data_IF_590683064722
#
_entry.id   IF_590683064722
#
_cell.length_a   1.000
_cell.length_b   1.000
_cell.length_c   1.000
_cell.angle_alpha   90.00
_cell.angle_beta   90.00
_cell.angle_gamma   90.00
#
_symmetry.space_group_name_H-M   'P 1'
#
loop_
_entity.id
_entity.type
_entity.pdbx_description
1 polymer ?
#
# COMPACT_ATOMS: atom_id res chain seq x y z
N UNK A 1 22.89 -20.41 -8.72
CA UNK A 1 22.92 -18.71 -8.15
C UNK A 1 22.58 -18.57 -6.67
N UNK A 2 23.88 -18.59 -6.31
CA UNK A 2 23.47 -18.49 -4.55
C UNK A 2 22.76 -17.16 -3.85
N UNK A 3 21.94 -16.96 -3.37
CA UNK A 3 20.37 -16.34 -3.23
C UNK A 3 21.10 -15.22 -2.47
N UNK A 4 21.45 -14.06 -2.95
CA UNK A 4 21.93 -12.81 -2.79
C UNK A 4 21.40 -12.55 -1.23
N UNK A 5 22.25 -12.50 -0.17
CA UNK A 5 21.38 -12.29 1.30
C UNK A 5 21.56 -10.69 1.65
N UNK A 6 20.59 -10.42 2.26
CA UNK A 6 20.21 -9.40 2.23
C UNK A 6 20.52 -8.72 3.73
N UNK A 7 20.23 -7.95 4.44
CA UNK A 7 20.61 -7.57 5.75
C UNK A 7 19.06 -7.38 6.80
N UNK A 8 19.37 -7.43 8.04
CA UNK A 8 18.00 -7.09 8.89
C UNK A 8 17.47 -5.75 9.01
N UNK A 9 16.27 -6.09 9.22
CA UNK A 9 15.36 -5.05 9.29
C UNK A 9 15.88 -3.67 10.92
N UNK A 10 16.26 -4.63 11.64
CA UNK A 10 17.27 -4.00 12.95
C UNK A 10 18.21 -3.30 12.84
N UNK A 11 19.56 -4.11 11.65
CA UNK A 11 20.60 -3.71 11.26
C UNK A 11 20.18 -2.58 10.56
N UNK A 12 19.33 -2.28 9.75
CA UNK A 12 19.23 -1.01 8.53
C UNK A 12 18.07 0.12 9.73
N UNK A 13 17.55 -0.22 10.89
CA UNK A 13 16.83 0.70 11.51
C UNK A 13 18.08 1.54 12.40
N UNK A 14 18.82 0.56 12.97
CA UNK A 14 20.07 1.34 13.71
C UNK A 14 21.14 2.03 12.91
N UNK A 15 21.44 1.47 11.80
CA UNK A 15 22.12 2.71 10.70
C UNK A 15 21.43 3.93 10.34
N UNK A 16 20.10 3.53 10.33
CA UNK A 16 19.04 4.61 9.58
C UNK A 16 19.17 5.87 10.58
N UNK A 17 19.25 5.16 12.46
CA UNK A 17 19.01 6.02 13.56
C UNK A 17 20.20 6.71 14.02
N UNK A 18 21.35 6.47 12.96
CA UNK A 18 23.04 7.26 13.13
C UNK A 18 22.94 8.35 11.72
N UNK A 19 22.42 8.47 10.83
CA UNK A 19 22.17 8.96 9.80
C UNK A 19 22.86 8.46 9.07
N UNK A 20 22.80 7.00 8.62
CA UNK A 20 23.67 6.35 7.52
C UNK A 20 22.83 5.91 6.20
N UNK A 21 23.45 5.72 5.28
CA UNK A 21 22.13 5.33 3.99
C UNK A 21 21.54 3.79 4.37
N UNK A 22 20.13 3.58 3.59
CA UNK A 22 20.11 2.52 3.42
C UNK A 22 19.65 2.27 2.07
N UNK A 23 20.28 1.14 1.52
CA UNK A 23 19.28 1.11 0.26
C UNK A 23 18.28 -0.41 0.41
N UNK A 24 17.15 0.59 -0.30
CA UNK A 24 15.69 -0.41 -0.10
C UNK A 24 15.70 -1.08 -1.40
N UNK A 25 15.30 -2.10 -1.45
CA UNK A 25 14.32 -2.95 -2.55
C UNK A 25 13.25 -3.30 -2.69
N UNK A 26 12.40 -2.72 -3.82
CA UNK A 26 11.05 -3.52 -4.08
C UNK A 26 11.12 -4.63 -4.76
N UNK A 27 9.94 -5.42 -4.64
CA UNK A 27 9.60 -6.71 -5.74
C UNK A 27 9.58 -6.52 -7.27
N UNK A 28 10.11 -7.53 -7.69
CA UNK A 28 10.60 -7.95 -9.51
C UNK A 28 9.37 -7.61 -10.23
N UNK A 29 8.13 -7.73 -9.59
CA UNK A 29 7.37 -7.66 -10.03
C UNK A 29 6.04 -6.06 -9.86
N UNK A 30 6.67 -5.28 -9.69
CA UNK A 30 6.84 -4.07 -8.99
C UNK A 30 7.64 -2.91 -9.78
N UNK A 31 8.19 -1.86 -9.49
CA UNK A 31 9.68 -1.38 -9.94
C UNK A 31 10.58 -2.32 -10.72
N UNK A 32 10.88 -2.97 -9.85
CA UNK A 32 12.14 -3.65 -9.95
C UNK A 32 13.76 -3.36 -9.51
N UNK A 33 13.37 -2.12 -8.10
CA UNK A 33 14.04 -0.67 -8.56
C UNK A 33 15.06 -0.90 -6.88
N UNK A 34 16.10 -0.03 -6.79
CA UNK A 34 16.57 0.27 -5.63
C UNK A 34 16.36 1.71 -5.01
N UNK A 35 16.01 2.06 -4.32
CA UNK A 35 16.61 3.37 -3.67
C UNK A 35 17.68 3.35 -2.80
N UNK A 36 18.26 4.51 -2.52
CA UNK A 36 18.97 5.13 -1.22
C UNK A 36 18.15 6.06 -0.35
N UNK A 37 18.44 5.81 0.55
CA UNK A 37 17.53 6.39 1.59
C UNK A 37 17.77 6.85 3.01
N UNK A 38 17.98 8.25 3.26
CA UNK A 38 18.60 8.46 4.15
C UNK A 38 17.45 9.08 5.60
N UNK A 39 17.42 9.50 6.79
CA UNK A 39 16.48 10.21 7.29
C UNK A 39 16.69 12.42 6.98
N UNK A 40 15.88 12.96 6.65
CA UNK A 40 15.76 13.94 6.51
C UNK A 40 16.92 15.01 7.47
N UNK A 41 16.30 14.85 8.51
CA UNK A 41 16.96 15.08 9.74
C UNK A 41 18.56 15.57 9.98
N UNK A 42 19.32 13.98 9.20
CA UNK A 42 20.21 13.66 9.57
C UNK A 42 20.99 13.99 8.03
N UNK A 43 20.02 14.54 7.66
CA UNK A 43 20.91 14.63 5.90
C UNK A 43 21.98 15.90 5.78
N UNK A 44 23.08 15.60 5.13
CA UNK A 44 24.20 16.48 4.90
C UNK A 44 24.79 16.91 3.55
N UNK A 45 24.94 18.34 3.64
CA UNK A 45 25.37 18.56 2.07
C UNK A 45 26.09 17.64 1.11
N UNK A 46 27.50 16.89 2.48
CA UNK A 46 28.12 15.66 2.15
C UNK A 46 27.35 14.30 1.18
N UNK A 47 26.10 13.98 1.79
CA UNK A 47 25.22 12.75 2.14
C UNK A 47 24.62 13.06 0.41
N UNK A 48 24.20 14.50 0.44
CA UNK A 48 23.47 15.17 -0.64
C UNK A 48 24.33 15.09 -2.16
N UNK A 49 25.50 15.55 -1.76
CA UNK A 49 26.64 15.11 -2.69
C UNK A 49 27.00 13.59 -3.31
N UNK A 50 26.85 12.91 -2.08
CA UNK A 50 27.16 11.24 -1.99
C UNK A 50 25.58 10.64 -2.96
N UNK A 51 24.78 11.08 -2.55
CA UNK A 51 22.94 10.47 -3.20
C UNK A 51 23.25 11.13 -5.22
N UNK A 52 23.77 12.16 -5.30
CA UNK A 52 24.09 12.53 -6.67
C UNK A 52 25.00 12.59 -7.60
N UNK A 53 26.21 11.74 -6.55
CA UNK A 53 26.94 11.16 -7.35
C UNK A 53 27.00 9.53 -7.37
N UNK A 54 26.53 9.08 -6.89
CA UNK A 54 26.25 7.30 -6.60
C UNK A 54 25.32 6.97 -6.90
N UNK A 55 23.95 7.23 -6.60
CA UNK A 55 22.65 6.80 -7.12
C UNK A 55 22.17 7.15 -8.54
N UNK A 56 21.93 8.65 -8.33
CA UNK A 56 22.09 9.42 -9.81
C UNK A 56 21.01 9.29 -10.43
N UNK A 57 19.36 9.10 -9.32
CA UNK A 57 18.24 9.39 -9.96
C UNK A 57 17.48 10.49 -9.31
N UNK A 58 16.39 10.78 -9.08
CA UNK A 58 15.66 11.82 -8.81
C UNK A 58 15.82 12.13 -7.23
N UNK A 59 16.46 13.37 -6.51
CA UNK A 59 16.02 13.23 -5.32
C UNK A 59 14.88 13.91 -4.87
N UNK A 60 14.11 13.22 -3.75
CA UNK A 60 13.03 13.29 -3.78
C UNK A 60 12.51 13.09 -1.82
N UNK A 61 11.94 13.39 -1.57
CA UNK A 61 11.78 14.06 0.00
C UNK A 61 10.18 13.25 0.65
N UNK A 62 10.61 12.04 0.59
CA UNK A 62 9.15 11.56 1.66
C UNK A 62 8.88 12.42 2.93
N UNK A 63 7.51 12.83 2.91
CA UNK A 63 7.14 13.44 4.09
C UNK A 63 5.74 12.28 4.54
N UNK A 64 5.09 13.00 5.73
CA UNK A 64 4.03 12.27 5.96
C UNK A 64 2.88 13.19 5.28
N UNK A 65 1.44 12.46 4.77
CA UNK A 65 0.05 13.45 4.50
C UNK A 65 -0.10 14.74 5.30
N UNK A 66 0.16 14.52 6.62
CA UNK A 66 -0.21 15.91 7.85
C UNK A 66 1.20 16.92 7.28
N UNK A 67 2.10 16.32 7.37
CA UNK A 67 3.29 17.56 7.19
C UNK A 67 3.13 18.26 5.70
N UNK A 68 2.65 17.61 4.58
CA UNK A 68 2.55 18.33 3.76
C UNK A 68 1.09 19.28 3.89
N UNK A 69 0.07 19.09 4.52
CA UNK A 69 -0.86 20.12 4.91
C UNK A 69 -0.40 21.07 5.82
N UNK A 70 0.41 20.82 6.76
CA UNK A 70 0.89 21.43 7.80
C UNK A 70 1.74 22.87 6.51
N UNK A 71 2.49 22.67 5.38
CA UNK A 71 3.39 23.35 5.03
C UNK A 71 3.11 23.54 3.53
N UNK A 72 1.48 23.44 3.37
CA UNK A 72 0.97 24.25 2.47
C UNK A 72 1.17 23.46 0.98
N UNK A 73 1.66 21.91 0.95
CA UNK A 73 2.45 22.13 -0.44
C UNK A 73 1.65 20.54 -1.27
N UNK A 74 0.60 21.17 -1.94
CA UNK A 74 -0.56 20.88 -2.77
C UNK A 74 0.26 19.47 -3.36
N UNK A 75 -0.70 18.68 -4.39
CA UNK A 75 -0.31 17.73 -5.23
C UNK A 75 -0.07 18.44 -6.40
N UNK A 76 1.21 17.72 -6.99
CA UNK A 76 1.83 18.57 -8.43
C UNK A 76 0.72 18.79 -9.48
N UNK A 77 0.10 17.92 -9.73
CA UNK A 77 -1.09 17.74 -10.62
C UNK A 77 -2.59 17.73 -9.78
N UNK A 78 -3.73 18.10 -10.37
CA UNK A 78 -4.91 17.73 -10.12
C UNK A 78 -5.56 16.24 -10.46
N UNK A 79 -5.03 15.90 -11.23
CA UNK A 79 -5.03 14.75 -12.42
C UNK A 79 -3.53 13.69 -12.57
N UNK A 80 -3.58 12.78 -11.54
CA UNK A 80 -2.04 12.28 -11.49
C UNK A 80 -2.54 11.05 -12.41
N UNK A 81 -1.77 10.70 -13.73
CA UNK A 81 -2.19 9.69 -14.74
C UNK A 81 -0.45 8.84 -14.84
N UNK A 82 0.44 9.05 -13.89
CA UNK A 82 1.52 8.58 -13.72
C UNK A 82 1.06 6.77 -13.94
N UNK A 83 1.68 5.73 -14.64
CA UNK A 83 1.71 4.57 -14.14
C UNK A 83 1.86 3.87 -12.72
N UNK A 84 2.42 4.53 -11.40
CA UNK A 84 2.85 3.79 -10.39
C UNK A 84 1.88 5.12 -9.77
N UNK A 85 1.11 5.93 -10.11
CA UNK A 85 0.48 6.74 -9.12
C UNK A 85 1.35 7.54 -8.19
N UNK A 86 3.21 7.97 -8.79
CA UNK A 86 3.63 8.51 -7.63
C UNK A 86 3.08 9.89 -7.04
N UNK A 87 2.86 9.95 -5.90
CA UNK A 87 2.17 11.08 -5.05
C UNK A 87 3.18 13.17 -5.02
N UNK A 88 3.79 13.65 -6.15
CA UNK A 88 4.75 14.24 -6.31
C UNK A 88 3.79 15.41 -5.60
N UNK A 89 3.99 16.45 -5.06
CA UNK A 89 4.06 17.29 -4.39
C UNK A 89 4.55 18.42 -5.67
N UNK A 90 4.07 20.12 -5.51
CA UNK A 90 5.37 21.09 -5.74
C UNK A 90 6.15 20.90 -5.25
N UNK A 91 7.19 21.57 -6.32
CA UNK A 91 8.70 21.72 -6.00
C UNK A 91 9.23 22.87 -4.69
N UNK A 92 9.69 22.28 -4.39
CA UNK A 92 10.36 23.73 -2.95
C UNK A 92 11.72 23.83 -2.92
N UNK A 93 11.93 24.80 -2.68
CA UNK A 93 13.15 25.17 -2.16
C UNK A 93 13.27 26.07 -0.64
N UNK A 94 14.20 25.92 0.23
CA UNK A 94 14.06 26.74 1.71
C UNK A 94 14.66 28.28 1.22
N UNK A 95 13.86 29.06 1.65
CA UNK A 95 14.35 30.56 0.94
C UNK A 95 15.79 31.20 2.38
N UNK A 96 15.55 31.24 3.47
CA UNK A 96 16.76 31.69 4.49
C UNK A 96 17.78 30.47 4.35
N UNK A 97 18.39 31.21 4.57
CA UNK A 97 20.53 31.00 4.34
C UNK A 97 21.18 30.08 3.32
N UNK A 98 19.43 30.22 1.90
CA UNK A 98 20.18 29.22 1.07
C UNK A 98 20.30 29.98 -0.30
N UNK A 99 20.48 29.64 -1.31
CA UNK A 99 21.34 31.07 -2.73
C UNK A 99 20.08 30.14 -3.80
N UNK A 100 20.50 29.65 -4.43
CA UNK A 100 19.81 29.07 -5.71
C UNK A 100 18.62 28.29 -5.65
N UNK A 101 19.12 27.16 -5.05
CA UNK A 101 18.28 25.94 -4.38
C UNK A 101 18.92 24.77 -4.85
N UNK A 102 19.93 24.66 -5.72
CA UNK A 102 20.55 23.78 -6.59
C UNK A 102 21.42 22.94 -5.88
N UNK A 103 22.20 24.02 -5.01
CA UNK A 103 24.04 23.61 -4.31
C UNK A 103 23.33 22.06 -3.32
N UNK A 104 24.27 21.03 -3.44
CA UNK A 104 24.03 19.96 -2.11
C UNK A 104 23.79 21.02 -0.53
N UNK A 105 24.52 21.84 -0.86
CA UNK A 105 24.05 22.84 0.75
C UNK A 105 22.76 23.20 0.87
N UNK A 106 21.98 23.59 -0.08
CA UNK A 106 20.72 24.37 -0.64
C UNK A 106 19.79 23.33 -0.27
N UNK A 107 19.84 21.91 -0.76
CA UNK A 107 18.81 20.90 -1.25
C UNK A 107 18.86 20.34 0.66
N UNK A 108 20.55 20.14 1.05
CA UNK A 108 20.37 19.69 2.56
C UNK A 108 19.74 20.47 3.07
N UNK A 109 19.38 21.85 3.29
CA UNK A 109 18.94 23.16 3.97
C UNK A 109 17.32 22.43 3.97
N UNK A 110 17.13 22.32 2.63
CA UNK A 110 15.60 22.48 2.07
C UNK A 110 15.18 21.01 2.70
N UNK A 111 15.39 19.93 2.50
CA UNK A 111 15.20 18.51 3.04
C UNK A 111 15.33 18.65 5.16
N UNK A 112 16.40 19.07 5.48
CA UNK A 112 16.30 19.51 6.40
C UNK A 112 15.16 19.91 6.94
N UNK A 113 15.04 21.03 6.45
CA UNK A 113 13.47 22.01 6.77
C UNK A 113 12.39 21.38 6.98
N UNK A 114 11.67 20.49 6.24
CA UNK A 114 10.70 19.47 5.85
C UNK A 114 10.72 18.43 7.21
N UNK A 115 11.90 18.32 7.83
CA UNK A 115 11.59 17.46 9.02
C UNK A 115 11.55 18.55 10.42
N UNK A 116 11.60 19.94 10.28
CA UNK A 116 12.01 20.77 11.23
C UNK A 116 10.45 21.48 11.83
N UNK A 117 10.07 20.66 12.77
CA UNK A 117 8.45 21.36 13.08
C UNK A 117 8.22 22.66 13.29
N UNK A 118 9.32 23.54 13.33
CA UNK A 118 9.05 24.76 13.49
C UNK A 118 9.00 25.52 12.21
N UNK A 119 9.35 24.75 11.20
CA UNK A 119 9.40 25.12 9.67
C UNK A 119 7.90 25.22 9.37
N UNK A 120 7.47 26.47 8.61
CA UNK A 120 5.85 27.00 8.37
C UNK A 120 5.99 27.35 6.58
N UNK A 121 4.61 27.87 6.21
CA UNK A 121 4.38 27.19 4.64
C UNK A 121 5.21 28.52 4.13
N UNK A 122 5.73 29.41 4.67
CA UNK A 122 6.64 30.63 4.27
C UNK A 122 8.15 30.52 4.22
N UNK A 123 8.66 29.41 4.72
CA UNK A 123 9.99 28.94 4.82
C UNK A 123 9.96 28.52 3.33
N UNK A 124 9.20 28.13 2.78
CA UNK A 124 9.89 27.46 1.15
C UNK A 124 9.14 28.31 0.63
N UNK A 125 9.98 28.90 -0.95
CA UNK A 125 9.50 29.16 -2.39
C UNK A 125 9.24 27.91 -2.78
N UNK A 126 8.76 28.00 -4.02
CA UNK A 126 7.53 27.19 -4.79
C UNK A 126 7.84 28.34 -6.25
N UNK A 127 8.09 27.46 -7.28
CA UNK A 127 8.72 26.15 -6.98
C UNK A 127 10.17 25.77 -6.75
N UNK A 128 10.43 24.98 -6.59
CA UNK A 128 12.42 24.78 -5.96
C UNK A 128 12.99 23.46 -7.13
N UNK A 129 13.65 23.01 -6.11
CA UNK A 129 14.75 22.18 -6.82
C UNK A 129 14.51 20.79 -6.07
N UNK A 130 13.38 20.51 -4.90
CA UNK A 130 13.28 19.53 -4.09
C UNK A 130 12.48 19.08 -4.45
N UNK A 131 11.77 17.46 -4.84
CA UNK A 131 10.55 17.03 -5.39
C UNK A 131 9.93 16.35 -3.29
N UNK A 132 9.08 17.23 -2.67
CA UNK A 132 8.34 16.22 -1.74
C UNK A 132 7.78 15.12 -2.18
N UNK A 133 7.28 14.00 -1.35
CA UNK A 133 6.72 13.24 -2.11
C UNK A 133 5.16 12.84 -0.81
N UNK A 134 3.73 12.58 -0.99
CA UNK A 134 3.24 12.27 -0.61
C UNK A 134 2.88 10.82 0.24
N UNK A 135 3.61 10.32 1.08
CA UNK A 135 3.59 9.13 2.11
C UNK A 135 2.07 8.50 2.27
N UNK A 136 1.88 7.23 2.46
CA UNK A 136 0.66 7.34 2.56
C UNK A 136 0.52 6.76 4.18
N UNK A 137 -0.31 7.31 4.68
CA UNK A 137 -0.80 6.97 5.86
C UNK A 137 -0.63 5.52 6.49
N UNK A 138 0.07 4.80 7.41
CA UNK A 138 0.72 3.32 7.58
C UNK A 138 1.54 2.57 6.62
N UNK A 139 2.41 3.66 5.81
CA UNK A 139 3.37 3.28 5.29
C UNK A 139 3.64 2.22 4.32
N UNK A 140 4.17 0.89 4.41
CA UNK A 140 4.29 -0.18 3.71
C UNK A 140 3.42 -1.04 3.92
N UNK A 141 2.99 -0.74 5.24
CA UNK A 141 1.55 -1.75 5.18
C UNK A 141 -0.21 -0.84 4.60
N UNK A 142 0.37 0.10 3.79
CA UNK A 142 -0.84 0.64 2.64
C UNK A 142 -0.56 0.49 1.76
N UNK A 143 0.87 1.22 1.32
CA UNK A 143 1.81 1.11 0.25
C UNK A 143 2.93 0.52 -0.26
N UNK A 144 3.24 -0.86 -0.43
CA UNK A 144 4.40 -1.50 -0.62
C UNK A 144 5.66 -0.88 -1.21
N UNK A 145 5.48 0.47 -1.26
CA UNK A 145 6.80 1.77 -1.96
C UNK A 145 7.73 2.05 -1.26
N UNK A 146 9.12 2.39 -2.14
CA UNK A 146 10.15 3.40 -1.72
C UNK A 146 9.68 4.64 -0.66
N UNK A 147 8.67 5.43 -0.80
CA UNK A 147 8.46 6.28 -0.45
C UNK A 147 8.25 6.22 0.78
N UNK A 148 6.80 4.47 1.17
CA UNK A 148 6.30 4.78 2.53
C UNK A 148 7.58 3.77 3.26
N UNK A 149 8.21 3.12 3.01
CA UNK A 149 8.90 2.23 3.84
C UNK A 149 10.43 3.34 4.01
N UNK A 150 10.78 4.77 3.35
CA UNK A 150 11.56 5.36 3.96
C UNK A 150 10.72 6.45 5.34
N UNK A 151 9.64 6.50 5.22
CA UNK A 151 9.15 7.22 6.61
C UNK A 151 8.60 5.84 7.42
N UNK A 152 8.42 5.02 7.39
CA UNK A 152 8.71 3.62 8.22
C UNK A 152 9.97 3.26 9.06
N UNK A 153 11.21 3.38 8.37
CA UNK A 153 12.48 3.61 8.64
C UNK A 153 12.75 4.77 9.79
N UNK A 154 12.32 5.75 9.31
CA UNK A 154 12.13 7.06 9.84
C UNK A 154 11.48 6.61 11.35
N UNK A 155 10.49 6.39 11.55
CA UNK A 155 9.45 5.84 12.90
C UNK A 155 10.19 5.20 13.67
N UNK A 156 10.58 4.05 12.93
CA UNK A 156 11.18 2.79 13.47
C UNK A 156 12.52 3.23 13.89
N UNK A 157 13.65 4.43 13.70
CA UNK A 157 14.52 4.03 14.40
C UNK A 157 14.02 5.77 15.51
N UNK A 158 12.86 6.59 15.28
CA UNK A 158 12.37 6.86 16.37
C UNK A 158 12.86 8.59 15.96
N UNK A 159 12.81 8.78 14.42
CA UNK A 159 13.31 10.22 14.02
C UNK A 159 12.06 10.83 13.41
N UNK A 160 11.82 12.27 13.12
CA UNK A 160 11.30 12.52 12.51
C UNK A 160 10.44 12.27 11.35
N UNK A 161 8.84 11.41 10.86
CA UNK A 161 8.84 10.67 9.60
C UNK A 161 9.22 11.37 8.87
N UNK A 162 9.97 12.25 8.08
CA UNK A 162 10.61 12.71 7.05
C UNK A 162 12.04 12.12 6.67
N UNK A 163 12.05 11.94 4.97
CA UNK A 163 13.44 10.98 4.68
C UNK A 163 14.10 12.15 3.53
N UNK A 164 14.85 11.29 2.23
CA UNK A 164 15.20 11.81 1.19
C UNK A 164 15.39 10.54 0.79
N UNK A 165 15.20 10.36 -0.63
CA UNK A 165 15.34 9.51 -1.08
C UNK A 165 15.91 9.08 -2.57
N UNK A 166 16.67 8.42 -3.41
CA UNK A 166 16.92 8.51 -4.54
C UNK A 166 17.33 7.39 -5.63
N UNK A 167 16.75 6.96 -6.49
CA UNK A 167 16.80 5.86 -7.22
C UNK A 167 18.09 5.68 -7.79
N UNK A 168 18.43 4.13 -7.75
CA UNK A 168 19.93 3.89 -8.07
C UNK A 168 20.23 3.72 -9.39
N UNK A 169 20.81 4.05 -10.39
CA UNK A 169 21.01 3.30 -11.79
C UNK A 169 23.00 3.40 -11.85
N UNK A 170 22.73 2.34 -12.93
CA UNK A 170 24.01 2.34 -13.33
C UNK A 170 24.67 3.40 -13.77
N UNK A 171 26.24 3.58 -14.19
CA UNK A 171 26.96 4.43 -14.89
C UNK A 171 26.38 4.75 -16.22
N UNK A 172 26.13 3.67 -16.93
CA UNK A 172 25.23 3.78 -18.20
C UNK A 172 23.81 4.07 -18.64
N UNK A 173 23.45 4.51 -17.66
CA UNK A 173 22.28 5.10 -17.25
C UNK A 173 20.85 4.10 -17.05
N UNK A 174 20.79 3.21 -17.22
CA UNK A 174 20.17 1.76 -17.04
C UNK A 174 19.90 1.86 -15.36
N UNK A 175 18.69 1.34 -14.54
CA UNK A 175 18.24 1.26 -13.43
C UNK A 175 19.12 -0.02 -12.90
N UNK A 176 19.97 -0.14 -11.89
CA UNK A 176 20.28 -0.78 -10.84
C UNK A 176 19.13 -1.80 -10.04
N UNK A 177 19.68 -3.48 -10.41
CA UNK A 177 18.67 -4.27 -9.98
C UNK A 177 19.86 -4.96 -8.62
N UNK A 178 18.91 -5.52 -7.98
CA UNK A 178 19.54 -6.67 -6.99
C UNK A 178 21.09 -6.45 -6.94
N UNK A 179 21.73 -7.35 -8.48
CA UNK A 179 22.89 -7.71 -7.84
C UNK A 179 23.77 -6.51 -8.39
N UNK A 180 23.58 -5.60 -8.70
CA UNK A 180 24.15 -4.34 -8.69
C UNK A 180 24.34 -3.43 -7.21
N UNK A 181 22.89 -3.31 -7.27
CA UNK A 181 22.56 -2.88 -5.55
C UNK A 181 23.45 -3.39 -4.42
N UNK A 182 23.23 -5.14 -4.43
CA UNK A 182 24.37 -5.69 -3.40
C UNK A 182 25.79 -5.14 -3.66
N UNK A 183 26.15 -5.30 -4.68
CA UNK A 183 27.84 -4.28 -4.81
C UNK A 183 28.33 -3.29 -4.57
N UNK A 184 27.33 -2.28 -5.02
CA UNK A 184 27.13 -1.11 -3.93
C UNK A 184 26.95 -0.77 -2.86
N UNK A 185 26.41 -1.99 -1.94
CA UNK A 185 25.67 -2.15 -0.46
C UNK A 185 27.49 -2.02 -0.25
N UNK A 186 27.77 -3.51 -0.72
CA UNK A 186 29.20 -3.69 -0.04
C UNK A 186 30.16 -2.61 -0.12
N UNK A 187 30.51 -2.46 -1.21
CA UNK A 187 32.12 -1.18 -1.16
C UNK A 187 31.59 -0.14 -0.71
N UNK A 188 30.51 0.56 0.02
CA UNK A 188 30.20 1.94 0.50
C UNK A 188 30.03 0.98 1.87
N UNK A 189 30.08 -0.13 2.65
CA UNK A 189 29.30 -0.79 3.40
C UNK A 189 28.18 -0.47 3.95
N UNK A 190 27.01 -0.18 3.24
CA UNK A 190 25.31 0.22 3.38
C UNK A 190 25.05 -1.51 3.83
N UNK A 191 23.55 -0.45 4.92
CA UNK A 191 22.83 -2.06 4.67
C UNK A 191 22.04 -2.27 3.49
N UNK A 192 21.48 -3.25 2.92
CA UNK A 192 20.21 -3.36 1.62
C UNK A 192 19.55 -4.62 2.22
N UNK A 193 18.42 -3.96 2.13
CA UNK A 193 16.75 -4.59 2.79
C UNK A 193 15.86 -4.66 1.45
N UNK A 194 14.86 -5.49 2.17
CA UNK A 194 13.81 -5.20 0.93
C UNK A 194 12.51 -4.85 1.81
N UNK A 195 11.79 -4.14 0.77
CA UNK A 195 10.62 -3.45 1.01
C UNK A 195 9.49 -4.68 1.99
N UNK A 196 9.56 -6.61 0.84
CA UNK A 196 8.58 -7.42 1.82
C UNK A 196 9.12 -7.55 3.06
N UNK A 197 10.65 -7.37 3.32
CA UNK A 197 11.12 -7.56 4.96
C UNK A 197 10.83 -7.25 5.92
N UNK A 198 10.23 -5.50 4.85
CA UNK A 198 10.17 -4.49 6.10
C UNK A 198 8.69 -4.80 6.52
N UNK A 199 7.74 -5.13 5.52
CA UNK A 199 6.36 -5.17 6.18
C UNK A 199 6.49 -6.81 6.62
N UNK A 200 7.03 -7.52 6.54
CA UNK A 200 7.13 -8.72 7.25
C UNK A 200 7.44 -8.64 8.70
N UNK A 201 8.76 -7.76 9.19
CA UNK A 201 8.66 -7.00 10.41
C UNK A 201 7.69 -5.73 11.00
N UNK A 202 7.09 -5.21 10.43
CA UNK A 202 6.15 -4.87 10.89
C UNK A 202 4.92 -5.36 11.38
N UNK A 203 4.63 -6.36 10.71
CA UNK A 203 3.61 -7.61 10.80
C UNK A 203 3.89 -8.34 12.42
N UNK A 204 5.21 -8.17 12.49
CA UNK A 204 5.40 -8.90 13.45
C UNK A 204 5.36 -8.44 14.50
N UNK A 205 6.02 -6.96 14.44
CA UNK A 205 6.49 -6.32 15.73
C UNK A 205 4.95 -5.42 15.91
N UNK A 206 4.13 -5.12 15.09
CA UNK A 206 2.86 -4.16 15.26
C UNK A 206 1.28 -5.23 15.12
N UNK A 207 0.54 -4.71 16.32
CA UNK A 207 -0.75 -5.30 15.90
C UNK A 207 -1.40 -4.04 15.67
N UNK A 208 -1.54 -4.12 13.96
CA UNK A 208 -3.27 -3.08 13.90
C UNK A 208 -3.93 -3.43 13.97
N UNK A 209 -4.67 -4.73 14.86
CA UNK A 209 -5.90 -4.81 14.95
C UNK A 209 -6.29 -5.18 16.54
N UNK A 210 -7.27 -5.51 16.92
CA UNK A 210 -8.03 -5.89 18.61
C UNK A 210 -7.85 -6.98 18.29
N UNK A 211 -8.48 -8.57 18.34
CA UNK A 211 -9.46 -9.37 18.41
C UNK A 211 -10.71 -9.55 19.66
N UNK A 212 -11.76 -10.02 19.02
CA UNK A 212 -12.65 -9.35 20.18
C UNK A 212 -12.88 -11.22 19.97
N UNK A 213 -14.16 -11.28 21.25
CA UNK A 213 -14.35 -12.07 21.32
C UNK A 213 -15.48 -13.18 20.38
N UNK A 214 -15.21 -14.63 19.93
CA UNK A 214 -15.57 -15.33 19.43
C UNK A 214 -16.91 -16.22 19.59
N UNK A 215 -18.18 -16.01 18.95
CA UNK A 215 -19.06 -16.70 18.93
C UNK A 215 -19.34 -17.13 17.95
N UNK A 216 -20.51 -18.50 18.00
CA UNK A 216 -20.97 -19.08 17.25
C UNK A 216 -22.10 -18.20 16.39
N UNK A 217 -22.43 -18.92 14.99
CA UNK A 217 -23.00 -18.11 14.03
C UNK A 217 -23.83 -18.88 13.02
N UNK A 218 -24.74 -19.27 13.44
CA UNK A 218 -26.08 -19.93 12.09
C UNK A 218 -26.29 -18.88 11.24
N UNK A 219 -26.03 -18.62 10.08
CA UNK A 219 -26.73 -18.47 9.01
C UNK A 219 -27.67 -18.95 7.82
N UNK A 220 -28.17 -18.82 7.06
CA UNK A 220 -28.71 -19.31 5.91
C UNK A 220 -28.21 -19.86 4.64
N UNK A 221 -26.94 -19.27 4.87
CA UNK A 221 -25.91 -19.99 4.10
C UNK A 221 -24.62 -20.88 4.96
N UNK A 222 -24.99 -21.30 5.88
CA UNK A 222 -24.07 -21.98 6.65
C UNK A 222 -23.77 -21.51 8.09
N UNK A 223 -22.82 -22.57 8.85
CA UNK A 223 -22.73 -22.20 10.56
C UNK A 223 -21.44 -22.08 10.22
N UNK A 224 -20.99 -20.85 10.98
CA UNK A 224 -19.76 -20.10 11.16
C UNK A 224 -19.61 -20.10 12.63
N UNK A 225 -18.12 -19.75 12.91
CA UNK A 225 -17.57 -19.07 13.91
C UNK A 225 -17.05 -17.85 13.41
N UNK A 226 -17.96 -16.23 14.51
CA UNK A 226 -17.70 -15.19 14.02
C UNK A 226 -16.94 -14.67 14.79
N UNK A 227 -15.67 -13.74 14.18
CA UNK A 227 -14.42 -13.05 15.29
C UNK A 227 -14.75 -11.36 15.18
N UNK A 228 -15.26 -10.52 15.74
CA UNK A 228 -14.61 -9.40 15.11
C UNK A 228 -13.53 -9.18 15.27
N UNK A 229 -12.71 -7.73 14.26
CA UNK A 229 -11.67 -7.17 14.89
C UNK A 229 -11.81 -5.67 14.70
N UNK A 230 -10.98 -4.99 15.53
CA UNK A 230 -11.22 -3.46 15.78
C UNK A 230 -10.18 -3.15 15.06
N UNK A 231 -9.66 -1.93 14.02
CA UNK A 231 -8.75 -1.44 14.03
C UNK A 231 -8.54 -0.80 14.47
N UNK A 232 -7.15 -0.45 15.15
CA UNK A 232 -6.70 0.42 16.44
C UNK A 232 -6.06 1.49 15.57
N UNK A 233 -6.04 1.96 14.15
CA UNK A 233 -5.73 3.40 13.62
C UNK A 233 -6.87 4.13 13.24
N UNK A 234 -8.40 3.46 13.02
CA UNK A 234 -9.64 4.47 13.19
C UNK A 234 -10.65 4.04 13.47
N UNK A 235 -10.62 2.79 14.23
CA UNK A 235 -11.78 1.64 15.26
C UNK A 235 -12.36 1.04 13.79
N UNK A 236 -12.37 1.24 13.12
CA UNK A 236 -13.26 0.50 12.28
C UNK A 236 -13.37 -1.08 12.45
N UNK A 237 -14.51 -1.94 12.73
CA UNK A 237 -14.62 -2.82 12.67
C UNK A 237 -15.18 -3.91 11.63
N UNK A 238 -13.87 -4.89 11.51
CA UNK A 238 -14.16 -6.22 10.68
C UNK A 238 -14.45 -7.43 11.07
N UNK A 239 -14.95 -8.15 10.27
CA UNK A 239 -15.62 -9.63 10.81
C UNK A 239 -14.46 -10.84 10.13
N UNK A 240 -14.04 -12.14 10.50
CA UNK A 240 -13.88 -12.76 10.43
C UNK A 240 -14.95 -14.29 10.22
N UNK A 241 -15.15 -14.28 9.61
CA UNK A 241 -16.15 -15.59 9.58
C UNK A 241 -15.84 -16.98 9.32
N UNK A 242 -15.54 -17.94 10.25
CA UNK A 242 -14.40 -19.60 10.39
C UNK A 242 -15.73 -20.75 10.42
N UNK A 243 -14.84 -21.38 9.22
CA UNK A 243 -15.20 -22.18 9.25
C UNK A 243 -14.27 -23.80 9.73
N UNK A 244 -14.30 -24.86 10.45
CA UNK A 244 -13.26 -25.64 10.65
C UNK A 244 -12.12 -25.23 11.59
N UNK A 245 -11.45 -26.28 11.74
CA UNK A 245 -10.11 -26.31 12.04
C UNK A 245 -8.95 -26.07 10.90
N UNK A 246 -7.92 -24.85 11.62
CA UNK A 246 -6.58 -24.79 10.51
C UNK A 246 -5.40 -25.61 11.34
N UNK A 247 -4.93 -26.46 10.22
CA UNK A 247 -3.25 -26.54 10.39
C UNK A 247 -2.14 -25.62 10.09
N UNK A 248 -1.10 -25.99 10.69
CA UNK A 248 0.41 -24.86 10.44
C UNK A 248 0.74 -25.52 8.94
N UNK A 249 0.69 -24.17 7.76
CA UNK A 249 0.60 -24.74 6.51
C UNK A 249 -0.17 -25.06 5.29
N UNK A 250 -1.18 -25.49 6.35
CA UNK A 250 -2.43 -26.08 5.34
C UNK A 250 -3.26 -24.81 4.28
N UNK A 251 -2.86 -25.08 3.15
CA UNK A 251 -4.06 -24.04 2.18
C UNK A 251 -5.45 -24.24 2.36
N UNK A 252 -5.71 -22.91 3.27
CA UNK A 252 -6.74 -22.63 3.49
C UNK A 252 -7.71 -22.03 2.71
N UNK A 253 -9.32 -22.60 2.13
CA UNK A 253 -10.08 -21.60 1.32
C UNK A 253 -10.51 -20.04 2.15
N UNK A 254 -10.55 -19.24 1.41
CA UNK A 254 -10.54 -17.76 1.94
C UNK A 254 -11.33 -16.80 1.06
N UNK A 255 -11.85 -16.39 1.39
CA UNK A 255 -12.52 -14.97 0.24
C UNK A 255 -12.26 -13.88 1.40
N UNK A 256 -11.35 -13.05 0.92
CA UNK A 256 -11.48 -11.63 1.57
C UNK A 256 -12.33 -10.35 0.90
N UNK A 257 -13.66 -10.03 1.51
CA UNK A 257 -14.78 -9.42 1.07
C UNK A 257 -14.77 -7.98 1.52
N UNK A 258 -14.49 -7.03 0.67
CA UNK A 258 -14.92 -5.93 1.16
C UNK A 258 -16.25 -5.58 0.64
N UNK A 259 -17.14 -4.54 2.25
CA UNK A 259 -18.73 -4.46 2.13
C UNK A 259 -18.91 -3.61 1.34
N UNK A 260 -20.13 -4.08 0.99
CA UNK A 260 -20.73 -3.27 0.32
C UNK A 260 -22.51 -3.05 0.62
N UNK A 261 -22.95 -2.30 1.53
CA UNK A 261 -23.84 -2.03 2.47
C UNK A 261 -25.09 -2.38 1.52
N UNK A 262 -25.23 -1.82 0.20
CA UNK A 262 -26.54 -1.86 -1.20
C UNK A 262 -26.69 -3.34 -1.58
N UNK A 263 -24.84 -3.74 -1.58
CA UNK A 263 -24.76 -5.24 -2.42
C UNK A 263 -25.70 -6.12 -1.36
N UNK A 264 -24.63 -6.25 -0.56
CA UNK A 264 -24.51 -7.39 1.01
C UNK A 264 -25.92 -6.96 1.88
N UNK A 265 -26.72 -5.94 2.14
CA UNK A 265 -27.69 -5.94 3.19
C UNK A 265 -29.32 -5.57 2.36
N UNK A 266 -29.11 -4.62 0.97
CA UNK A 266 -29.99 -4.27 0.56
C UNK A 266 -30.29 -5.50 -0.98
N UNK A 267 -29.44 -6.31 -1.24
CA UNK A 267 -29.62 -6.80 -2.46
C UNK A 267 -29.56 -6.37 -3.31
N UNK A 268 -28.77 -5.58 -4.12
CA UNK A 268 -28.70 -4.38 -4.96
C UNK A 268 -28.49 -5.17 -6.29
N UNK A 269 -29.17 -4.65 -7.21
CA UNK A 269 -29.00 -5.66 -8.37
C UNK A 269 -27.46 -4.82 -9.17
N UNK A 270 -27.38 -3.33 -8.74
CA UNK A 270 -26.57 -2.77 -9.51
C UNK A 270 -24.91 -3.53 -9.70
N UNK A 271 -24.54 -4.34 -8.70
CA UNK A 271 -23.50 -4.93 -8.16
C UNK A 271 -23.39 -6.52 -8.28
N UNK A 272 -22.06 -7.34 -8.04
CA UNK A 272 -22.55 -9.17 -7.65
C UNK A 272 -21.84 -9.24 -6.50
N UNK A 273 -22.04 -7.90 -5.62
CA UNK A 273 -21.27 -8.03 -4.28
C UNK A 273 -21.88 -9.17 -3.08
N UNK A 274 -23.26 -8.84 -2.93
CA UNK A 274 -23.68 -9.65 -2.25
C UNK A 274 -24.22 -11.64 -2.52
N UNK A 275 -24.08 -11.03 -3.77
CA UNK A 275 -24.39 -13.04 -4.24
C UNK A 275 -23.08 -13.08 -4.21
N UNK A 276 -22.03 -12.60 -4.26
CA UNK A 276 -20.37 -13.32 -3.91
C UNK A 276 -20.27 -13.68 -2.90
N UNK A 277 -21.04 -12.64 -1.83
CA UNK A 277 -20.64 -12.87 -0.05
C UNK A 277 -21.27 -14.69 -0.11
N UNK A 278 -22.29 -14.69 -0.11
CA UNK A 278 -23.84 -15.89 -0.05
C UNK A 278 -22.81 -16.94 -0.57
N UNK A 279 -22.23 -16.87 -2.51
CA UNK A 279 -22.22 -17.45 -2.83
C UNK A 279 -20.35 -18.43 -2.20
N UNK A 280 -19.39 -17.32 -1.63
CA UNK A 280 -18.53 -17.90 -1.11
C UNK A 280 -18.91 -18.65 0.70
N UNK A 281 -19.94 -18.20 1.00
CA UNK A 281 -20.40 -18.75 2.42
C UNK A 281 -20.86 -20.23 1.83
N UNK A 282 -21.48 -20.24 1.28
CA UNK A 282 -21.98 -21.89 0.32
C UNK A 282 -20.97 -22.78 0.16
N UNK A 283 -19.64 -22.08 -0.38
CA UNK A 283 -18.48 -23.15 -1.02
C UNK A 283 -17.85 -23.04 0.01
N UNK A 284 -17.77 -22.23 1.18
CA UNK A 284 -16.55 -22.70 2.44
C UNK A 284 -17.35 -23.46 3.39
N UNK A 285 -18.73 -23.57 3.13
CA UNK A 285 -20.08 -24.63 3.74
C UNK A 285 -19.72 -25.70 3.93
N UNK A 286 -19.62 -26.15 2.08
CA UNK A 286 -19.73 -27.24 1.53
C UNK A 286 -18.18 -27.89 1.30
N UNK A 287 -16.88 -27.21 1.72
CA UNK A 287 -15.95 -27.39 2.02
C UNK A 287 -15.34 -28.19 3.52
N UNK A 288 -16.09 -27.44 4.08
CA UNK A 288 -16.54 -27.78 5.37
C UNK A 288 -15.27 -27.24 6.28
N UNK A 289 -14.61 -26.16 5.63
CA UNK A 289 -13.07 -25.51 5.91
C UNK A 289 -12.93 -24.43 5.06
N UNK A 290 -12.60 -23.14 5.93
CA UNK A 290 -12.37 -21.64 5.46
C UNK A 290 -12.64 -20.60 6.41
N UNK A 291 -12.19 -19.81 5.44
CA UNK A 291 -12.60 -18.43 6.34
C UNK A 291 -13.05 -16.94 5.34
N UNK A 292 -13.87 -16.50 5.82
CA UNK A 292 -14.53 -15.10 5.09
C UNK A 292 -13.71 -14.02 5.95
N UNK A 293 -12.89 -12.85 5.24
CA UNK A 293 -12.41 -11.54 5.97
C UNK A 293 -13.38 -10.40 5.16
N UNK A 294 -14.47 -10.14 6.48
CA UNK A 294 -15.04 -9.47 5.39
C UNK A 294 -14.70 -8.00 6.55
N UNK A 295 -14.20 -6.90 5.47
CA UNK A 295 -13.34 -5.49 5.25
C UNK A 295 -14.59 -4.58 4.94
N UNK A 296 -14.65 -3.93 6.44
CA UNK A 296 -15.61 -2.59 6.80
C UNK A 296 -14.80 -1.45 5.30
N UNK A 297 -15.26 -1.52 4.31
CA UNK A 297 -14.03 -0.97 3.10
C UNK A 297 -15.41 -0.19 2.21
N UNK A 298 -15.97 0.56 2.35
CA UNK A 298 -17.44 0.59 1.46
C UNK A 298 -17.16 1.28 -0.09
N UNK A 299 -17.71 1.28 -0.56
CA UNK A 299 -16.95 1.50 -2.35
C UNK A 299 -16.08 1.64 -2.22
N UNK A 300 -14.78 0.11 -2.00
CA UNK A 300 -13.49 0.18 -2.43
C UNK A 300 -12.69 1.21 -2.13
N UNK A 301 -12.92 1.59 -0.66
CA UNK A 301 -12.22 2.65 0.72
C UNK A 301 -12.79 3.55 0.53
N UNK A 302 -13.70 4.41 -0.63
CA UNK A 302 -13.98 5.57 -0.34
C UNK A 302 -15.00 6.11 0.08
N UNK A 303 -15.91 4.90 0.86
CA UNK A 303 -17.22 5.17 1.50
C UNK A 303 -18.32 4.87 0.55
N UNK A 304 -19.17 5.30 1.81
CA UNK A 304 -20.78 5.10 1.37
C UNK A 304 -21.15 6.46 0.81
N UNK A 305 -21.29 7.55 1.14
CA UNK A 305 -21.56 8.82 0.24
C UNK A 305 -20.54 8.76 -0.66
N UNK A 306 -18.96 8.96 -1.45
CA UNK A 306 -18.89 9.49 -2.35
C UNK A 306 -19.01 7.95 -3.39
N UNK A 307 -19.60 6.67 -2.73
CA UNK A 307 -19.44 5.65 -3.24
C UNK A 307 -21.14 6.46 -4.49
N UNK A 308 -21.97 6.43 -3.50
CA UNK A 308 -23.60 7.29 -3.83
C UNK A 308 -23.46 8.33 -5.41
N UNK A 309 -22.31 9.56 -5.01
CA UNK A 309 -22.25 10.34 -5.90
C UNK A 309 -21.47 9.90 -6.91
N UNK A 310 -20.80 8.75 -7.15
CA UNK A 310 -19.90 7.90 -8.39
C UNK A 310 -21.16 7.01 -9.38
N UNK A 311 -22.36 6.41 -8.08
CA UNK A 311 -23.25 6.16 -8.79
C UNK A 311 -24.56 7.32 -9.58
N UNK A 312 -24.15 8.58 -8.98
CA UNK A 312 -24.91 9.74 -10.28
C UNK A 312 -24.42 9.82 -10.82
N UNK A 313 -22.92 10.06 -10.96
CA UNK A 313 -22.05 10.20 -12.49
C UNK A 313 -22.39 9.05 -13.25
N UNK A 314 -22.39 7.33 -12.35
CA UNK A 314 -22.62 6.39 -13.60
C UNK A 314 -24.15 6.32 -14.79
N UNK A 315 -25.02 7.12 -13.49
CA UNK A 315 -26.37 7.49 -14.39
C UNK A 315 -26.29 8.23 -15.49
N UNK A 316 -25.31 9.38 -15.28
CA UNK A 316 -25.00 9.92 -16.54
C UNK A 316 -24.12 9.86 -17.61
N UNK A 317 -23.49 8.79 -17.82
CA UNK A 317 -23.11 7.28 -18.54
C UNK A 317 -21.77 7.30 -18.16
N UNK A 318 -20.93 7.67 -17.38
CA UNK A 318 -19.34 7.26 -16.62
C UNK A 318 -19.25 6.10 -16.56
N UNK A 319 -18.28 5.69 -16.83
CA UNK A 319 -18.01 4.33 -16.08
C UNK A 319 -17.67 4.26 -14.26
N UNK A 320 -17.27 3.37 -14.11
CA UNK A 320 -17.04 2.94 -12.34
C UNK A 320 -15.36 4.02 -12.25
N UNK A 321 -14.91 3.20 -12.70
CA UNK A 321 -13.33 3.73 -12.85
C UNK A 321 -13.03 5.67 -12.83
N UNK A 322 -13.87 6.24 -14.27
CA UNK A 322 -13.53 7.49 -14.08
C UNK A 322 -14.86 8.33 -13.73
N UNK A 323 -15.58 7.90 -12.73
CA UNK A 323 -16.82 8.53 -11.88
C UNK A 323 -15.64 8.54 -10.80
N UNK A 324 -14.96 7.92 -10.08
CA UNK A 324 -14.34 7.86 -8.89
C UNK A 324 -13.12 8.78 -9.00
N UNK A 325 -12.39 8.77 -10.63
CA UNK A 325 -11.11 9.53 -10.60
C UNK A 325 -12.16 11.29 -10.87
N UNK A 326 -13.23 11.38 -10.93
CA UNK A 326 -13.96 12.82 -11.35
C UNK A 326 -14.34 13.54 -9.97
N UNK A 327 -14.43 12.26 -8.85
CA UNK A 327 -14.58 12.57 -7.68
C UNK A 327 -13.31 12.82 -6.55
N UNK A 328 -12.46 12.64 -7.64
CA UNK A 328 -10.81 12.95 -7.35
C UNK A 328 -10.25 11.73 -6.46
N UNK A 329 -10.79 10.61 -6.34
CA UNK A 329 -10.09 9.25 -5.96
C UNK A 329 -9.44 8.13 -6.98
N UNK A 330 -8.67 7.10 -6.05
CA UNK A 330 -7.89 6.53 -6.87
C UNK A 330 -9.31 5.28 -7.54
N UNK A 331 -8.54 4.03 -8.68
CA UNK A 331 -9.78 3.23 -9.04
C UNK A 331 -9.41 2.06 -7.87
N UNK A 332 -8.75 2.03 -6.64
CA UNK A 332 -8.77 1.39 -5.68
C UNK A 332 -7.53 1.90 -4.10
N UNK A 333 -9.16 2.31 -3.50
CA UNK A 333 -8.45 2.81 -2.09
C UNK A 333 -8.25 1.92 -1.03
N UNK A 334 -8.48 0.39 -1.59
CA UNK A 334 -8.75 -0.87 -0.23
C UNK A 334 -7.43 -0.71 0.44
N UNK A 335 -7.45 -1.15 1.66
CA UNK A 335 -6.22 -1.42 2.80
C UNK A 335 -6.13 -2.85 2.69
N UNK A 336 -5.75 -3.48 2.03
CA UNK A 336 -5.00 -4.66 2.24
C UNK A 336 -4.52 -5.91 3.40
N UNK A 337 -3.49 -4.48 4.19
CA UNK A 337 -2.93 -4.95 4.84
C UNK A 337 -3.53 -5.57 6.50
N UNK A 338 -4.52 -4.64 6.32
CA UNK A 338 -5.84 -5.14 7.76
C UNK A 338 -6.20 -6.74 7.72
N UNK A 339 -6.67 -7.08 5.97
CA UNK A 339 -7.27 -8.03 5.21
C UNK A 339 -6.40 -9.36 5.90
N UNK A 340 -4.98 -9.22 5.98
CA UNK A 340 -3.56 -9.77 5.99
C UNK A 340 -3.14 -10.28 7.44
N UNK A 341 -3.46 -9.21 8.03
CA UNK A 341 -3.26 -9.11 9.73
C UNK A 341 -4.36 -9.94 10.51
N UNK A 342 -5.48 -9.73 9.85
CA UNK A 342 -6.84 -10.44 10.70
C UNK A 342 -6.33 -12.34 10.07
N UNK A 343 -5.86 -12.44 8.59
CA UNK A 343 -5.85 -13.79 8.35
C UNK A 343 -4.75 -14.61 9.10
N UNK A 344 -3.87 -13.80 9.21
CA UNK A 344 -2.81 -14.27 10.37
C UNK A 344 -2.93 -14.77 11.67
N UNK A 345 -3.64 -13.71 12.23
CA UNK A 345 -4.08 -13.57 13.77
C UNK A 345 -5.07 -14.95 14.27
N UNK A 346 -5.76 -15.35 12.67
CA UNK A 346 -6.60 -16.74 12.97
C UNK A 346 -6.03 -17.89 12.32
N UNK A 347 -4.39 -17.39 12.34
CA UNK A 347 -3.89 -18.74 11.93
C UNK A 347 -3.57 -19.10 9.92
N UNK A 348 -4.34 -18.51 9.38
CA UNK A 348 -3.93 -18.65 8.30
C UNK A 348 -2.77 -17.80 7.34
N UNK A 349 -1.96 -18.90 6.79
CA UNK A 349 -0.23 -18.05 6.15
C UNK A 349 -0.35 -18.60 4.82
N UNK A 350 -1.25 -19.49 4.18
CA UNK A 350 -1.63 -20.12 2.90
C UNK A 350 -2.46 -20.33 2.76
N UNK A 351 -3.70 -19.84 1.62
CA UNK A 351 -4.59 -19.61 0.91
C UNK A 351 -5.20 -20.06 -0.21
N UNK A 352 -5.92 -21.09 -0.34
CA UNK A 352 -6.77 -20.57 -1.96
C UNK A 352 -7.74 -19.80 -1.81
N UNK A 353 -7.15 -18.65 -2.70
CA UNK A 353 -7.89 -17.52 -2.79
C UNK A 353 -8.88 -17.27 -3.70
N UNK A 354 -10.45 -17.31 -2.66
CA UNK A 354 -11.96 -16.95 -3.83
C UNK A 354 -11.62 -15.59 -4.50
N UNK A 355 -11.17 -15.35 -5.77
CA UNK A 355 -11.26 -14.02 -6.29
C UNK A 355 -11.07 -14.44 -7.70
N UNK A 356 -11.88 -13.10 -8.62
CA UNK A 356 -11.69 -12.91 -9.88
C UNK A 356 -10.87 -11.72 -10.19
N UNK A 357 -9.83 -11.11 -9.04
CA UNK A 357 -9.45 -10.07 -9.37
C UNK A 357 -7.79 -10.24 -9.09
N UNK A 358 -6.80 -9.98 -10.07
CA UNK A 358 -5.48 -10.18 -9.53
C UNK A 358 -5.05 -9.65 -9.06
N UNK A 359 -5.19 -7.48 -8.84
CA UNK A 359 -4.85 -7.22 -7.93
C UNK A 359 -4.93 -7.42 -6.49
N UNK A 360 -6.00 -7.90 -6.14
CA UNK A 360 -6.54 -8.56 -5.02
C UNK A 360 -4.94 -9.47 -4.21
N UNK A 361 -4.43 -10.69 -5.17
CA UNK A 361 -3.46 -11.15 -4.90
C UNK A 361 -2.47 -10.50 -4.46
N UNK A 362 -1.96 -9.72 -5.62
CA UNK A 362 -0.56 -9.06 -5.28
C UNK A 362 -0.67 -8.56 -4.23
N UNK A 363 -2.08 -7.86 -3.60
CA UNK A 363 -2.00 -7.14 -2.08
C UNK A 363 -2.08 -7.61 -1.20
N UNK A 364 -2.13 -9.41 -1.10
CA UNK A 364 -2.34 -10.22 0.36
C UNK A 364 -0.77 -10.62 -0.01
N UNK A 365 -0.47 -11.40 -0.84
CA UNK A 365 1.19 -11.62 -1.02
C UNK A 365 2.21 -10.72 -1.16
N UNK A 366 2.04 -9.05 -0.91
CA UNK A 366 2.98 -8.39 -0.26
C UNK A 366 3.15 -7.89 1.12
N UNK A 367 1.95 -8.66 1.58
CA UNK A 367 2.27 -8.96 3.16
C UNK A 367 2.92 -10.21 4.17
N UNK A 368 3.21 -11.02 3.01
CA UNK A 368 3.72 -12.81 3.26
C UNK A 368 2.93 -13.75 3.51
N UNK A 369 1.71 -13.46 2.95
CA UNK A 369 0.86 -14.56 2.66
C UNK A 369 1.10 -15.24 1.68
N UNK A 370 0.86 -16.86 1.80
CA UNK A 370 1.39 -17.56 0.13
C UNK A 370 -0.19 -17.65 -0.59
N UNK A 371 -0.48 -17.59 -1.63
CA UNK A 371 -1.48 -17.89 -2.34
C UNK A 371 -1.23 -19.32 -3.51
N UNK A 372 -1.79 -20.27 -2.99
CA UNK A 372 -1.17 -21.63 -3.73
C UNK A 372 -2.35 -21.49 -4.65
N UNK A 373 -3.34 -21.58 -4.78
CA UNK A 373 -4.23 -21.21 -5.95
C UNK A 373 -5.51 -19.88 -5.82
N UNK A 374 -6.09 -19.44 -7.01
CA UNK A 374 -7.22 -18.71 -7.39
C UNK A 374 -8.25 -19.69 -7.76
N UNK A 375 -9.35 -19.65 -6.77
CA UNK A 375 -10.30 -20.04 -7.14
C UNK A 375 -11.27 -19.05 -7.90
N UNK A 376 -11.84 -19.35 -8.90
CA UNK A 376 -13.08 -18.23 -9.15
C UNK A 376 -14.19 -18.21 -8.74
N UNK A 377 -15.00 -16.99 -8.58
CA UNK A 377 -15.88 -17.13 -8.22
C UNK A 377 -16.87 -15.96 -8.66
N UNK A 378 -17.51 -16.26 -10.37
CA UNK A 378 -18.77 -15.75 -11.11
C UNK A 378 -19.47 -16.18 -10.34
N UNK A 379 -20.64 -14.84 -10.83
CA UNK A 379 -22.05 -15.14 -10.67
C UNK A 379 -22.67 -14.61 -11.83
N UNK A 380 -23.77 -15.23 -11.93
CA UNK A 380 -24.36 -14.35 -13.20
C UNK A 380 -25.24 -13.27 -13.75
N UNK A 381 -24.42 -12.31 -14.70
CA UNK A 381 -24.83 -11.13 -15.21
C UNK A 381 -26.24 -10.88 -15.31
N UNK A 382 -26.90 -10.02 -15.00
CA UNK A 382 -28.26 -9.52 -15.07
C UNK A 382 -28.17 -8.05 -15.68
N UNK A 383 -29.27 -7.28 -16.42
CA UNK A 383 -29.45 -6.30 -16.61
C UNK A 383 -28.91 -5.03 -16.63
N UNK A 384 -28.75 -5.20 -15.12
CA UNK A 384 -28.45 -4.07 -14.71
C UNK A 384 -27.02 -3.86 -13.93
N UNK A 385 -26.67 -5.22 -13.99
CA UNK A 385 -24.69 -5.10 -13.54
C UNK A 385 -24.17 -5.44 -14.66
N UNK A 386 -24.32 -5.96 -15.74
CA UNK A 386 -23.48 -6.34 -17.36
C UNK A 386 -22.60 -5.19 -17.23
N UNK A 387 -23.30 -4.08 -17.23
CA UNK A 387 -21.57 -3.00 -17.81
C UNK A 387 -21.29 -2.70 -16.80
N UNK A 388 -21.08 -3.00 -15.46
CA UNK A 388 -20.19 -2.73 -14.29
C UNK A 388 -19.86 -4.08 -14.27
N UNK A 389 -19.60 -4.69 -14.27
CA UNK A 389 -19.37 -6.42 -14.51
C UNK A 389 -17.98 -6.53 -16.04
N UNK A 390 -18.24 -6.16 -17.01
CA UNK A 390 -17.72 -5.55 -18.42
C UNK A 390 -16.94 -4.40 -17.52
N UNK A 391 -16.83 -3.17 -17.03
CA UNK A 391 -15.61 -2.56 -16.32
C UNK A 391 -15.30 -3.53 -15.65
N UNK A 392 -15.35 -4.34 -14.93
CA UNK A 392 -14.49 -4.95 -13.42
C UNK A 392 -13.61 -5.76 -15.02
N UNK A 393 -13.84 -6.72 -16.45
CA UNK A 393 -13.15 -7.23 -16.68
C UNK A 393 -12.40 -6.42 -17.74
N UNK A 394 -12.62 -5.27 -18.35
CA UNK A 394 -11.89 -4.34 -19.33
C UNK A 394 -11.18 -3.29 -18.91
N UNK A 395 -11.57 -2.93 -17.76
CA UNK A 395 -10.65 -2.19 -17.34
C UNK A 395 -9.79 -1.96 -16.11
N UNK A 396 -10.24 -2.90 -15.55
CA UNK A 396 -10.00 -3.50 -14.09
C UNK A 396 -9.02 -5.21 -13.92
N UNK A 397 -8.78 -5.68 -14.74
CA UNK A 397 -8.13 -6.85 -15.59
C UNK A 397 -8.77 -8.50 -14.81
N UNK A 398 -9.94 -8.29 -14.33
CA UNK A 398 -10.89 -9.03 -13.89
C UNK A 398 -10.87 -10.33 -15.24
N UNK A 399 -10.60 -11.51 -14.05
CA UNK A 399 -11.07 -12.58 -15.18
C UNK A 399 -12.20 -13.04 -15.19
N UNK A 400 -13.07 -12.73 -15.62
CA UNK A 400 -14.47 -13.16 -15.91
C UNK A 400 -14.60 -13.78 -17.31
N UNK A 401 -15.94 -14.57 -16.99
CA UNK A 401 -15.67 -15.94 -18.30
C UNK A 401 -17.92 -15.44 -18.13
N UNK A 402 -17.90 -14.34 -19.68
CA UNK A 402 -19.24 -14.45 -19.94
C UNK A 402 -19.75 -15.58 -20.59
N UNK A 403 -20.31 -16.60 -20.26
CA UNK A 403 -21.00 -17.59 -21.04
C UNK A 403 -22.20 -16.37 -21.85
N UNK A 404 -21.96 -16.40 -22.72
CA UNK A 404 -23.04 -16.03 -24.13
C UNK A 404 -24.58 -16.90 -23.67
#
# INVERSE_FOLDING_TARGET
MDKIKLNTIEEAIEDFRKGEFVVVVDDEDRENEGDLIIAAELITPEKVNFMLKHARGVLCAPITISRCKELDLPHQVTTNTSILGTPFTITIDKLEGCTTGVSAADRAATIRALADPNSRPETFGRPGHINPLYAQDKGVLRRAGHTEASIDLARLAGLYPAAALMEIMNEDGTMARLPELRRMADEFGLKLISIADLIAYRLKHETLVEKGVEVDMPTEHGHFRLIPFRQKSNGLEHIALIKGEFKEDEPVLVRVHSSCATGDIFGSMRCDCGEQLHKAMEIIEKEGKGAIIYLNQEGRGIGLMEKMKAYKLQEEGMDTVDANICLGHEADERDYGVGAQILREIGIHKMRLLTNNPVKRVGLEAYGLEITENVPIETTPNPYNERYLHTKKDRMGHTLHFNK
#
